data_IF_626131574365
#
_entry.id   IF_626131574365
#
_cell.length_a   1.000
_cell.length_b   1.000
_cell.length_c   1.000
_cell.angle_alpha   90.00
_cell.angle_beta   90.00
_cell.angle_gamma   90.00
#
_symmetry.space_group_name_H-M   'P 1'
#
loop_
_entity.id
_entity.type
_entity.pdbx_description
1 polymer ?
#
# COMPACT_ATOMS: atom_id res chain seq x y z
N UNK A 1 -9.93 -9.07 -1.88
CA UNK A 1 -10.45 -8.16 -1.80
C UNK A 1 -11.69 -7.58 -2.32
N UNK A 2 -12.85 -7.56 -1.88
CA UNK A 2 -14.22 -6.97 -2.30
C UNK A 2 -14.14 -6.43 -3.88
N UNK A 3 -15.11 -6.58 -4.75
CA UNK A 3 -14.79 -5.96 -5.81
C UNK A 3 -15.41 -4.05 -5.57
N UNK A 4 -16.35 -4.13 -5.04
CA UNK A 4 -16.83 -3.00 -4.21
C UNK A 4 -15.68 -1.80 -3.99
N UNK A 5 -14.53 -2.68 -3.19
CA UNK A 5 -13.63 -1.82 -2.19
C UNK A 5 -12.57 -1.24 -3.17
N UNK A 6 -12.32 -2.72 -4.41
CA UNK A 6 -11.57 -2.28 -5.24
C UNK A 6 -12.06 -1.18 -6.58
N UNK A 7 -13.05 -1.29 -6.79
CA UNK A 7 -13.90 -0.12 -7.62
C UNK A 7 -13.42 1.02 -7.11
N UNK A 8 -14.17 1.65 -5.66
CA UNK A 8 -14.12 2.79 -4.84
C UNK A 8 -12.11 3.19 -4.72
N UNK A 9 -11.63 2.35 -4.33
CA UNK A 9 -9.83 2.68 -4.70
C UNK A 9 -9.30 3.49 -5.76
N UNK A 10 -9.87 2.25 -7.12
CA UNK A 10 -9.58 3.02 -8.44
C UNK A 10 -9.96 4.35 -8.85
N UNK A 11 -11.15 4.44 -8.48
CA UNK A 11 -11.93 5.98 -8.37
C UNK A 11 -11.22 7.07 -8.17
N UNK A 12 -10.60 6.58 -6.85
CA UNK A 12 -10.43 7.66 -5.49
C UNK A 12 -9.07 8.13 -6.04
N UNK A 13 -8.10 6.73 -6.74
CA UNK A 13 -6.71 6.84 -6.36
C UNK A 13 -5.47 6.47 -7.48
N UNK A 14 -6.13 5.98 -8.75
CA UNK A 14 -5.54 5.41 -10.09
C UNK A 14 -5.30 6.26 -10.87
N UNK A 15 -6.10 8.10 -10.82
CA UNK A 15 -5.19 8.83 -11.58
C UNK A 15 -4.13 9.25 -11.23
N UNK A 16 -4.33 9.16 -9.45
CA UNK A 16 -2.75 10.00 -8.75
C UNK A 16 -1.44 8.67 -9.28
N UNK A 17 -1.35 7.77 -9.49
CA UNK A 17 -0.30 6.35 -9.53
C UNK A 17 0.67 7.18 -10.47
N UNK A 18 0.57 7.65 -11.65
CA UNK A 18 1.35 7.97 -12.73
C UNK A 18 1.96 9.10 -12.27
N UNK A 19 1.25 10.00 -11.35
CA UNK A 19 2.23 11.26 -10.87
C UNK A 19 3.17 10.50 -9.61
N UNK A 20 2.88 9.48 -8.71
CA UNK A 20 3.91 9.13 -7.80
C UNK A 20 4.96 8.11 -8.77
N UNK A 21 4.87 7.58 -9.97
CA UNK A 21 5.63 6.89 -10.37
C UNK A 21 6.58 7.81 -11.15
N UNK A 22 6.37 9.01 -11.59
CA UNK A 22 7.21 9.99 -11.89
C UNK A 22 8.12 10.59 -10.83
N UNK A 23 7.47 10.96 -9.46
CA UNK A 23 7.97 10.99 -8.44
C UNK A 23 9.55 10.25 -8.13
N UNK A 24 8.91 9.14 -7.60
CA UNK A 24 9.81 8.51 -7.36
C UNK A 24 10.84 8.02 -8.54
N UNK A 25 10.49 8.00 -9.73
CA UNK A 25 11.70 7.74 -10.71
C UNK A 25 12.33 9.17 -11.06
N UNK A 26 11.84 10.28 -10.47
CA UNK A 26 13.24 11.60 -10.63
C UNK A 26 14.65 11.37 -9.87
N UNK A 27 15.62 10.97 -10.59
CA UNK A 27 17.08 10.92 -10.20
C UNK A 27 17.33 12.03 -8.61
N UNK A 28 17.02 12.85 -8.52
CA UNK A 28 16.83 14.14 -7.34
C UNK A 28 15.99 12.94 -5.90
N UNK A 29 14.79 11.78 -6.32
CA UNK A 29 14.28 11.43 -6.00
C UNK A 29 14.74 10.55 -5.29
N UNK A 30 16.41 9.96 -5.69
CA UNK A 30 16.75 8.72 -5.33
C UNK A 30 16.64 7.95 -4.22
N UNK A 31 16.79 9.15 -2.95
CA UNK A 31 16.89 9.01 -1.68
C UNK A 31 15.55 8.39 -1.00
N UNK A 32 14.94 9.22 -1.51
CA UNK A 32 13.36 9.01 -1.37
C UNK A 32 12.76 7.59 -1.50
N UNK A 33 12.89 7.22 -3.00
CA UNK A 33 13.18 5.52 -3.55
C UNK A 33 13.21 4.59 -3.10
N UNK A 34 14.25 4.62 -2.56
CA UNK A 34 14.86 3.56 -1.04
C UNK A 34 14.11 3.51 -0.03
N UNK A 35 13.89 5.04 0.62
CA UNK A 35 12.86 4.70 1.59
C UNK A 35 11.31 3.74 1.37
N UNK A 36 10.43 4.45 0.23
CA UNK A 36 9.52 3.77 -0.21
C UNK A 36 10.10 2.43 -0.24
N UNK A 37 11.01 1.93 -1.32
CA UNK A 37 11.76 0.29 -1.02
C UNK A 37 11.65 -0.45 0.35
N UNK A 38 12.49 -0.06 1.42
CA UNK A 38 12.38 -0.22 2.39
C UNK A 38 11.30 -0.27 3.44
N UNK A 39 10.48 0.99 3.08
CA UNK A 39 8.98 0.75 3.46
C UNK A 39 7.43 -0.74 2.94
N UNK A 40 8.05 -0.54 1.16
CA UNK A 40 7.03 -1.70 1.31
C UNK A 40 7.92 -3.05 2.03
N UNK A 41 8.87 -3.67 1.96
CA UNK A 41 9.51 -4.83 2.55
C UNK A 41 8.97 -5.20 4.33
N UNK A 42 8.43 -3.71 4.60
CA UNK A 42 8.29 -3.87 6.16
C UNK A 42 6.91 -3.77 6.37
N UNK A 43 6.18 -3.33 5.03
CA UNK A 43 4.86 -3.91 5.08
C UNK A 43 4.38 -4.89 4.24
N UNK A 44 4.51 -4.83 4.06
CA UNK A 44 4.89 -6.66 3.00
C UNK A 44 5.00 -7.84 4.29
N UNK A 45 6.14 -7.69 5.09
CA UNK A 45 6.42 -8.67 6.09
C UNK A 45 5.28 -8.51 7.29
N UNK A 46 4.67 -7.66 7.10
CA UNK A 46 3.17 -7.42 8.12
C UNK A 46 1.97 -7.70 7.69
N UNK A 47 1.72 -7.56 6.50
CA UNK A 47 0.63 -7.92 5.79
C UNK A 47 0.65 -9.64 5.57
N UNK A 48 2.42 -10.17 5.27
CA UNK A 48 2.43 -11.80 5.80
C UNK A 48 2.32 -12.30 6.86
N UNK A 49 2.10 -12.07 7.48
CA UNK A 49 2.22 -12.14 9.34
C UNK A 49 0.63 -11.99 9.85
N UNK A 50 -0.07 -10.67 9.34
CA UNK A 50 -1.48 -10.94 9.88
C UNK A 50 -2.93 -11.36 8.44
N UNK A 51 -2.41 -11.69 7.72
CA UNK A 51 -3.52 -12.06 6.26
C UNK A 51 -4.13 -13.51 6.99
N UNK A 52 -3.92 -14.45 7.58
CA UNK A 52 -4.54 -15.35 7.95
C UNK A 52 -5.81 -14.69 9.05
N UNK A 53 -5.71 -13.47 9.58
CA UNK A 53 -6.37 -13.26 10.87
C UNK A 53 -7.45 -12.12 9.91
N UNK A 54 -7.36 -12.29 8.58
CA UNK A 54 -8.63 -11.45 8.01
C UNK A 54 -9.06 -12.39 6.64
N UNK A 55 -10.31 -12.17 6.78
CA UNK A 55 -11.49 -12.95 5.64
C UNK A 55 -11.19 -12.09 4.18
N UNK A 56 -10.89 -11.21 4.35
CA UNK A 56 -10.84 -10.28 3.04
C UNK A 56 -9.70 -8.89 2.93
N UNK A 57 -9.02 -9.03 1.83
CA UNK A 57 -7.66 -8.20 1.69
C UNK A 57 -8.03 -6.51 2.14
N UNK A 58 -9.61 -6.28 1.92
CA UNK A 58 -10.30 -4.88 1.78
C UNK A 58 -9.85 -5.01 3.48
N UNK A 59 -9.93 -5.63 4.41
CA UNK A 59 -9.78 -5.42 5.63
C UNK A 59 -8.16 -5.49 6.26
N UNK A 60 -7.36 -6.08 5.85
CA UNK A 60 -6.11 -5.86 6.12
C UNK A 60 -5.80 -4.77 5.30
N UNK A 61 -5.66 -4.07 4.07
CA UNK A 61 -5.69 -2.67 3.89
C UNK A 61 -6.54 -1.37 4.58
N UNK A 62 -7.57 -1.77 4.97
CA UNK A 62 -7.96 -1.20 6.11
C UNK A 62 -7.14 -0.92 7.11
N UNK A 63 -6.82 -2.31 7.75
CA UNK A 63 -6.26 -1.95 8.97
C UNK A 63 -4.58 -1.39 9.27
N UNK A 64 -3.84 -1.59 8.07
CA UNK A 64 -2.96 -1.01 7.68
C UNK A 64 -3.06 0.59 7.98
N UNK A 65 -3.95 1.01 7.31
CA UNK A 65 -4.36 2.47 7.41
C UNK A 65 -4.46 2.91 8.88
N UNK A 66 -5.49 2.28 9.40
CA UNK A 66 -5.86 2.66 10.79
C UNK A 66 -4.42 2.58 11.89
N UNK A 67 -3.77 1.53 11.58
CA UNK A 67 -2.56 1.22 12.37
C UNK A 67 -1.37 2.61 12.18
N UNK A 68 -1.17 2.74 10.84
CA UNK A 68 -0.67 4.27 10.19
C UNK A 68 -0.69 5.58 10.76
N UNK A 69 -2.23 5.51 10.90
CA UNK A 69 -3.16 6.71 11.81
C UNK A 69 -3.13 6.67 13.12
N UNK A 70 -2.94 5.21 13.74
CA UNK A 70 -2.48 5.64 15.43
C UNK A 70 -1.51 5.80 15.97
N UNK A 71 -0.41 5.23 14.79
CA UNK A 71 1.02 5.71 15.55
C UNK A 71 1.63 7.40 15.02
N UNK A 72 1.07 7.65 14.01
CA UNK A 72 1.49 8.89 13.81
C UNK A 72 0.71 9.99 13.21
N UNK A 73 0.59 11.44 14.01
CA UNK A 73 0.23 12.62 13.95
C UNK A 73 -0.16 12.84 12.50
N UNK A 74 1.05 13.27 11.74
CA UNK A 74 1.60 13.45 10.24
C UNK A 74 0.49 12.70 9.19
N UNK A 75 0.83 11.45 9.68
CA UNK A 75 -0.15 10.15 8.46
C UNK A 75 -1.60 10.32 8.93
N UNK A 76 -1.90 10.88 10.02
CA UNK A 76 -3.17 10.84 10.51
C UNK A 76 -3.81 12.14 9.85
N UNK A 77 -3.16 13.23 9.74
CA UNK A 77 -3.77 14.23 9.45
C UNK A 77 -3.81 14.63 7.53
N UNK A 78 -3.22 13.60 7.24
CA UNK A 78 -2.54 13.33 5.84
C UNK A 78 -3.38 12.37 5.33
N UNK A 79 -4.69 11.62 6.00
CA UNK A 79 -5.48 10.51 5.43
C UNK A 79 -5.78 10.45 4.22
N UNK A 80 -5.71 10.95 3.17
CA UNK A 80 -5.86 10.94 1.64
C UNK A 80 -4.75 10.45 1.40
N UNK A 81 -3.32 11.30 0.88
CA UNK A 81 -2.75 10.88 1.09
C UNK A 81 -1.47 9.43 1.14
N UNK A 82 -1.58 8.78 2.95
CA UNK A 82 -1.73 7.58 3.17
C UNK A 82 -1.94 6.64 2.55
N UNK A 83 -3.32 6.92 2.38
CA UNK A 83 -4.21 5.81 1.09
C UNK A 83 -3.79 5.76 0.19
N UNK A 84 -3.33 6.73 -0.11
CA UNK A 84 -3.19 6.62 -1.61
C UNK A 84 -2.17 6.11 -1.98
N UNK A 85 -1.00 6.30 -1.00
CA UNK A 85 0.86 5.60 -1.28
C UNK A 85 0.69 3.62 -0.43
N UNK A 86 -0.79 3.11 0.28
CA UNK A 86 -0.76 2.09 -0.12
C UNK A 86 -1.43 1.84 -0.86
N UNK A 87 -2.11 2.31 -1.36
CA UNK A 87 -3.38 1.83 -2.56
C UNK A 87 -2.18 1.64 -3.92
N UNK A 88 -0.57 2.79 -3.91
CA UNK A 88 -0.18 2.31 -5.15
C UNK A 88 1.12 1.42 -4.44
N UNK A 89 1.77 0.89 -3.87
CA UNK A 89 2.24 0.17 -3.49
C UNK A 89 1.17 -1.51 -3.65
N UNK A 90 -0.12 -1.28 -3.77
CA UNK A 90 -0.64 -2.20 -3.94
C UNK A 90 -0.88 -2.59 -5.48
N UNK A 91 -1.32 -1.27 -6.08
CA UNK A 91 -1.64 -1.36 -7.48
C UNK A 91 -0.93 -1.53 -8.06
N UNK A 92 1.13 -0.97 -7.74
CA UNK A 92 2.06 -1.62 -8.39
C UNK A 92 2.56 -3.05 -8.18
N UNK A 93 1.34 -3.69 -7.06
CA UNK A 93 2.31 -5.52 -6.51
C UNK A 93 3.42 -5.52 -5.94
N UNK A 94 3.43 -4.18 -5.74
CA UNK A 94 4.60 -4.15 -4.28
C UNK A 94 4.06 -5.23 -2.83
N UNK A 95 3.52 -4.98 -2.67
CA UNK A 95 2.37 -5.63 -1.87
C UNK A 95 1.08 -6.38 -2.08
N UNK A 96 1.09 -7.15 -0.90
CA UNK A 96 -0.36 -8.14 -1.00
C UNK A 96 -0.07 -8.86 -2.13
N UNK A 97 1.12 -9.49 -2.71
CA UNK A 97 1.51 -10.62 -3.87
C UNK A 97 0.80 -11.69 -2.63
N UNK A 98 0.14 -12.69 -4.09
CA UNK A 98 -0.42 -13.66 -3.78
C UNK A 98 0.83 -14.83 -3.38
N UNK A 99 0.88 -15.09 -2.28
CA UNK A 99 1.61 -16.78 -2.73
C UNK A 99 1.56 -17.44 -3.81
N UNK A 100 1.84 -17.41 -4.65
CA UNK A 100 1.83 -19.24 -5.17
C UNK A 100 2.79 -19.72 -4.70
N UNK A 101 1.57 -20.63 -3.92
CA UNK A 101 2.18 -21.92 -3.60
C UNK A 101 2.64 -22.62 -4.89
N UNK A 102 3.58 -22.16 -5.35
CA UNK A 102 4.17 -23.55 -6.90
C UNK A 102 5.44 -24.28 -5.78
N UNK A 103 5.06 -24.68 -4.69
CA UNK A 103 5.61 -26.08 -4.09
C UNK A 103 5.14 -27.12 -5.02
N UNK A 104 5.93 -27.21 -6.33
CA UNK A 104 6.31 -28.60 -7.24
C UNK A 104 7.80 -29.05 -6.90
#
# INVERSE_FOLDING_TARGET
MTPAYAEAQRRNYLKDTAQIDAFLAAPENHEILKLYQATVDEIELKIIAHRQEYQTFDRVMNRLADLLFMRDPVLRKHKKLTRMMLFYMYWNCDIGKVQHASAS
#
